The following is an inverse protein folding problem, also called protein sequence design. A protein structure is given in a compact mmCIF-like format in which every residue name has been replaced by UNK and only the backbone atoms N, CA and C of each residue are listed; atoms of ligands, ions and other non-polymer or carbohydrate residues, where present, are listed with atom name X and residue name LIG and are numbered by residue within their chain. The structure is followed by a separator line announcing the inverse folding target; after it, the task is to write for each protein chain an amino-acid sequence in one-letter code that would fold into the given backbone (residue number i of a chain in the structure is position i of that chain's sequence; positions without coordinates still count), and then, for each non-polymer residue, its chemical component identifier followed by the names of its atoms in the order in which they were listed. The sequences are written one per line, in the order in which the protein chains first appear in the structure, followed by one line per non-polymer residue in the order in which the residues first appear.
data_IF_815261853928
#
_entry.id   IF_815261853928
#
_cell.length_a   1.000
_cell.length_b   1.000
_cell.length_c   1.000
_cell.angle_alpha   90.00
_cell.angle_beta   90.00
_cell.angle_gamma   90.00
#
_symmetry.space_group_name_H-M   'P 1'
#
loop_
_entity.id
_entity.type
_entity.pdbx_description
1 polymer ?
#
# COMPACT_ATOMS: atom_id res chain seq x y z
N UNK A 1 28.11 6.00 -3.56
CA UNK A 1 26.52 4.90 -3.63
C UNK A 1 25.84 5.58 -2.77
N UNK A 2 24.17 5.73 -3.38
CA UNK A 2 23.32 6.85 -3.41
C UNK A 2 22.98 6.20 -2.30
N UNK A 3 22.38 7.12 -0.95
CA UNK A 3 22.19 6.64 0.21
C UNK A 3 20.84 5.96 0.35
N UNK A 4 20.66 4.60 0.62
CA UNK A 4 19.20 4.18 0.55
C UNK A 4 17.72 5.18 0.87
N UNK A 5 17.02 5.34 0.50
CA UNK A 5 15.75 5.97 0.78
C UNK A 5 14.94 4.96 1.74
N UNK A 6 15.77 5.08 3.10
CA UNK A 6 14.63 4.22 4.34
C UNK A 6 13.25 4.64 4.32
N UNK A 7 12.52 5.56 3.87
CA UNK A 7 11.52 6.16 4.31
C UNK A 7 10.75 5.52 3.03
N UNK A 8 10.92 5.13 1.64
CA UNK A 8 10.65 4.80 0.66
C UNK A 8 10.10 3.79 0.75
N UNK A 9 11.67 3.12 0.83
CA UNK A 9 11.59 1.75 0.89
C UNK A 9 10.62 0.84 2.18
N UNK A 10 10.48 1.83 2.60
CA UNK A 10 9.82 1.24 4.40
C UNK A 10 8.39 1.87 3.76
N UNK A 11 7.67 2.54 2.95
CA UNK A 11 6.67 2.85 2.46
C UNK A 11 5.90 1.49 1.78
N UNK A 12 6.77 1.06 0.72
CA UNK A 12 6.70 0.19 -0.26
C UNK A 12 6.12 -0.75 0.56
N UNK A 13 6.61 -1.19 1.28
CA UNK A 13 6.21 -2.79 2.41
C UNK A 13 5.00 -2.62 2.79
N UNK A 14 4.69 -1.54 2.76
CA UNK A 14 2.43 -1.30 2.50
C UNK A 14 1.92 -2.04 1.79
N UNK A 15 2.58 -2.03 0.48
CA UNK A 15 1.99 -2.93 -0.92
C UNK A 15 2.42 -4.25 -0.71
N UNK A 16 3.15 -4.55 0.19
CA UNK A 16 4.10 -5.87 -0.19
C UNK A 16 3.06 -6.76 1.19
N UNK A 17 2.74 -5.62 1.78
CA UNK A 17 1.60 -6.10 3.44
C UNK A 17 0.38 -6.70 2.49
N UNK A 18 -0.03 -5.69 1.90
CA UNK A 18 -1.15 -6.06 1.07
C UNK A 18 -1.49 -6.99 0.18
N UNK A 19 -0.46 -7.37 -0.83
CA UNK A 19 -0.06 -8.00 -1.30
C UNK A 19 0.11 -10.13 -0.24
N UNK A 20 0.83 -9.52 1.05
CA UNK A 20 0.65 -10.57 2.01
C UNK A 20 -0.81 -11.40 2.20
N UNK A 21 -1.64 -10.32 2.55
CA UNK A 21 -2.82 -10.11 3.15
C UNK A 21 -4.43 -11.07 2.09
N UNK A 22 -3.66 -9.92 0.88
CA UNK A 22 -4.34 -11.21 -0.27
C UNK A 22 -3.94 -12.24 -0.80
N UNK A 23 -2.91 -13.14 -0.75
CA UNK A 23 -2.85 -14.52 -0.98
C UNK A 23 -2.75 -15.05 0.47
N UNK A 24 -3.01 -14.50 2.11
CA UNK A 24 -3.65 -15.31 2.54
C UNK A 24 -5.27 -15.03 2.73
N UNK A 25 -6.00 -14.66 1.96
CA UNK A 25 -7.31 -14.48 1.46
C UNK A 25 -8.10 -13.55 1.79
N UNK A 26 -7.23 -12.42 2.18
CA UNK A 26 -8.09 -11.13 2.76
C UNK A 26 -8.26 -10.68 1.17
N UNK A 27 -8.62 -10.85 0.07
CA UNK A 27 -9.28 -9.80 -1.45
C UNK A 27 -9.92 -9.08 -0.91
N UNK A 28 -10.79 -8.88 -0.23
CA UNK A 28 -11.63 -7.37 0.00
C UNK A 28 -11.18 -6.21 0.75
N UNK A 29 -9.81 -6.60 0.41
CA UNK A 29 -8.67 -5.13 1.26
C UNK A 29 -8.42 -4.63 -0.06
N UNK A 30 -8.68 -3.32 -0.41
CA UNK A 30 -8.78 -2.47 -1.79
C UNK A 30 -7.34 -1.27 -0.61
N UNK A 31 -6.31 -0.59 -1.70
CA UNK A 31 -5.18 0.02 -1.05
C UNK A 31 -5.54 1.17 -2.03
N UNK A 32 -5.05 2.15 -1.37
CA UNK A 32 -5.39 3.28 -1.79
C UNK A 32 -3.91 4.54 -1.46
N UNK A 33 -2.99 4.51 -2.55
CA UNK A 33 -1.90 4.87 -2.49
C UNK A 33 -2.33 6.48 -3.17
N UNK A 34 -1.66 6.98 -2.36
CA UNK A 34 -1.98 9.05 -2.77
C UNK A 34 -0.64 10.04 -2.38
N UNK A 35 -0.56 11.06 -2.96
CA UNK A 35 0.36 12.00 -2.42
C UNK A 35 -0.23 12.96 -1.35
N UNK A 36 0.41 13.30 -0.37
CA UNK A 36 0.28 14.51 0.07
C UNK A 36 -0.47 15.83 -0.66
N UNK A 37 -1.17 16.60 0.27
CA UNK A 37 -1.28 17.64 -0.64
C UNK A 37 0.00 18.88 -1.06
N UNK A 38 0.94 18.80 -0.34
CA UNK A 38 2.51 19.06 -0.40
C UNK A 38 2.97 18.80 -1.36
N UNK A 39 3.14 17.01 -1.94
CA UNK A 39 3.47 16.31 -2.79
C UNK A 39 5.02 15.55 -2.18
N UNK A 40 5.23 16.27 -0.84
CA UNK A 40 6.29 15.90 -0.41
C UNK A 40 6.34 14.00 0.29
N UNK A 41 5.07 13.99 1.07
CA UNK A 41 4.95 12.26 1.65
C UNK A 41 3.86 11.80 0.86
N UNK A 42 4.08 10.31 0.85
CA UNK A 42 3.64 9.20 0.11
C UNK A 42 2.71 9.03 1.27
N UNK A 43 1.45 8.40 1.16
CA UNK A 43 0.06 7.67 2.07
C UNK A 43 -0.29 6.59 1.30
N UNK A 44 -0.60 5.76 2.38
CA UNK A 44 -1.66 4.62 1.71
C UNK A 44 -2.47 4.53 2.64
N UNK A 45 -3.81 4.70 2.52
CA UNK A 45 -4.78 4.08 3.16
C UNK A 45 -5.67 2.53 2.91
N UNK A 46 -6.02 1.78 3.66
CA UNK A 46 -6.60 0.36 3.30
C UNK A 46 -8.18 0.55 3.58
N UNK A 47 -8.87 0.25 2.48
CA UNK A 47 -10.70 0.19 2.73
C UNK A 47 -10.72 -1.37 2.62
N UNK A 48 -12.03 -1.64 3.22
CA UNK A 48 -12.52 -3.21 3.24
C UNK A 48 -13.78 -2.86 2.81
N UNK A 49 -14.27 -3.90 2.14
CA UNK A 49 -15.53 -3.82 1.11
C UNK A 49 -16.85 -3.98 2.39
N UNK A 50 -17.07 -4.52 3.34
CA UNK A 50 -18.06 -4.24 4.58
C UNK A 50 -18.26 -3.46 5.68
N UNK A 51 -16.94 -2.47 5.31
CA UNK A 51 -17.41 -1.12 6.91
C UNK A 51 -17.47 0.12 6.35
N UNK A 52 -17.10 0.12 5.21
CA UNK A 52 -16.56 1.79 4.85
C UNK A 52 -15.57 2.36 5.78
N UNK A 53 -14.94 1.71 6.13
CA UNK A 53 -13.72 1.84 7.09
C UNK A 53 -12.41 2.03 6.56
N UNK A 54 -11.77 3.29 6.72
CA UNK A 54 -10.49 3.78 5.85
C UNK A 54 -9.40 3.29 7.01
N UNK A 55 -8.21 2.80 6.73
CA UNK A 55 -7.42 2.62 7.76
C UNK A 55 -6.21 3.50 7.29
N UNK A 56 -5.53 4.63 8.08
CA UNK A 56 -4.10 4.73 7.16
C UNK A 56 -3.03 4.42 8.00
N UNK A 57 -2.55 3.65 6.66
CA UNK A 57 -1.82 2.48 7.24
C UNK A 57 -0.32 3.01 6.97
N UNK A 58 -0.44 3.88 6.19
CA UNK A 58 1.40 4.63 6.50
C UNK A 58 1.51 5.82 7.61
N UNK A 59 0.23 5.93 8.47
CA UNK A 59 0.41 6.40 9.65
C UNK A 59 0.95 5.74 11.20
N UNK A 60 -0.17 4.49 10.84
CA UNK A 60 0.22 3.35 11.50
C UNK A 60 1.65 2.67 11.43
N UNK A 61 2.45 2.59 10.20
CA UNK A 61 3.70 1.97 10.05
C UNK A 61 4.76 3.20 10.66
N UNK A 62 4.52 4.49 10.34
CA UNK A 62 5.02 5.36 11.24
C UNK A 62 5.34 5.61 12.47
N UNK A 63 4.00 5.16 13.62
CA UNK A 63 3.61 5.11 14.85
C UNK A 63 4.15 3.75 15.19
N UNK A 64 4.26 2.70 14.55
CA UNK A 64 4.99 1.32 14.97
C UNK A 64 6.45 1.20 14.63
N UNK A 65 7.12 1.25 13.85
CA UNK A 65 8.64 1.91 13.73
C UNK A 65 9.20 2.78 13.28
N UNK A 66 10.04 2.73 13.59
CA UNK A 66 11.24 3.65 13.16
C UNK A 66 11.63 4.14 11.78
N UNK A 67 10.75 4.22 10.76
CA UNK A 67 11.20 3.65 9.42
C UNK A 67 12.30 4.30 8.83
N UNK A 68 12.23 5.56 9.74
CA UNK A 68 13.33 6.41 8.77
C UNK A 68 15.13 6.32 9.25
N UNK A 69 15.44 5.23 10.37
CA UNK A 69 16.83 5.18 10.65
C UNK A 69 16.80 3.56 10.39
N UNK A 70 15.79 2.82 10.62
CA UNK A 70 15.88 1.47 9.98
C UNK A 70 14.90 0.59 8.93
N UNK A 71 15.29 -0.26 8.36
CA UNK A 71 14.97 -0.88 7.43
C UNK A 71 13.85 -1.90 7.98
N UNK A 72 12.44 -2.01 7.61
CA UNK A 72 11.62 -3.05 8.56
C UNK A 72 11.54 -4.25 8.01
N UNK A 73 11.08 -5.44 8.80
CA UNK A 73 11.11 -6.66 8.52
C UNK A 73 9.01 -6.53 7.59
N UNK A 74 9.02 -7.10 6.43
CA UNK A 74 7.40 -7.59 5.87
C UNK A 74 7.22 -8.60 6.49
N UNK A 75 7.56 -9.31 7.25
CA UNK A 75 7.04 -10.51 8.45
C UNK A 75 6.88 -9.79 9.64
N UNK A 76 7.93 -8.87 10.33
CA UNK A 76 7.04 -8.03 11.39
C UNK A 76 6.12 -7.50 11.20
N UNK A 77 6.35 -6.56 9.88
CA UNK A 77 4.74 -5.49 9.66
C UNK A 77 3.36 -6.38 9.55
N UNK A 78 3.74 -7.80 9.21
CA UNK A 78 2.62 -8.42 8.62
C UNK A 78 1.70 -8.60 9.70
N UNK A 79 2.71 -9.51 10.83
CA UNK A 79 2.30 -9.76 11.72
C UNK A 79 1.90 -8.87 13.16
N UNK A 80 2.24 -7.58 12.93
CA UNK A 80 2.24 -6.52 14.12
C UNK A 80 0.88 -6.41 13.58
N UNK A 81 0.32 -6.19 12.06
CA UNK A 81 -0.56 -5.63 11.52
C UNK A 81 -1.99 -6.69 11.82
N UNK A 82 -1.90 -8.01 11.68
CA UNK A 82 -3.04 -8.83 11.80
C UNK A 82 -3.41 -8.73 13.16
N UNK A 83 -2.13 -8.52 14.10
CA UNK A 83 -2.46 -8.15 15.56
C UNK A 83 -3.07 -7.14 16.13
N UNK A 84 -2.64 -5.71 15.61
CA UNK A 84 -3.48 -4.66 15.58
C UNK A 84 -5.04 -4.36 14.90
N UNK A 85 -5.02 -5.18 13.88
CA UNK A 85 -6.62 -4.60 12.89
C UNK A 85 -7.19 -6.31 12.65
N UNK A 86 -7.16 -7.22 13.47
CA UNK A 86 -7.74 -8.26 13.67
C UNK A 86 -9.36 -7.96 12.76
N UNK A 87 -9.58 -7.04 13.49
CA UNK A 87 -11.33 -6.73 13.09
C UNK A 87 -11.54 -6.51 11.52
N UNK A 88 -10.50 -5.37 11.24
CA UNK A 88 -10.70 -5.02 9.97
C UNK A 88 -10.47 -6.10 8.59
N UNK A 89 -9.46 -7.11 9.35
CA UNK A 89 -8.96 -7.92 8.31
C UNK A 89 -10.56 -8.76 8.65
N UNK A 90 -11.49 -9.02 9.25
CA UNK A 90 -12.13 -9.85 8.95
C UNK A 90 -13.29 -9.49 8.03
N UNK A 91 -13.32 -8.25 7.87
CA UNK A 91 -14.41 -7.51 6.95
C UNK A 91 -13.87 -7.85 5.41
N UNK A 92 -12.27 -7.93 5.19
CA UNK A 92 -11.67 -8.24 4.22
C UNK A 92 -11.52 -9.35 3.55
N UNK A 93 -12.17 -10.35 4.75
CA UNK A 93 -12.29 -11.56 4.04
C UNK A 93 -12.78 -12.02 2.58
N UNK A 94 -12.30 -12.42 1.67
CA UNK A 94 -13.03 -13.23 0.18
C UNK A 94 -13.55 -12.14 -0.47
N UNK A 95 -13.79 -11.35 -1.39
CA UNK A 95 -14.77 -10.68 -2.01
C UNK A 95 -13.87 -10.12 -3.46
N UNK A 96 -12.83 -9.56 -3.87
CA UNK A 96 -12.31 -9.43 -4.85
C UNK A 96 -11.12 -9.81 -5.55
N UNK A 97 -11.37 -10.86 -6.13
CA UNK A 97 -10.33 -11.48 -6.18
C UNK A 97 -9.34 -10.97 -7.82
N UNK A 98 -9.95 -10.25 -8.35
CA UNK A 98 -9.84 -9.52 -10.07
C UNK A 98 -9.04 -8.74 -9.76
N UNK A 99 -9.47 -7.90 -8.44
CA UNK A 99 -8.56 -6.85 -7.81
C UNK A 99 -6.76 -7.40 -7.27
N UNK A 100 -7.22 -8.51 -6.35
CA UNK A 100 -5.75 -9.07 -5.92
C UNK A 100 -5.37 -9.72 -6.58
N UNK A 101 -5.33 -9.89 -7.94
CA UNK A 101 -4.94 -10.89 -8.96
C UNK A 101 -4.23 -9.62 -9.58
N UNK A 102 -4.72 -8.57 -10.03
CA UNK A 102 -4.58 -7.06 -10.67
C UNK A 102 -2.92 -6.55 -10.09
N UNK A 103 -3.73 -6.70 -8.74
CA UNK A 103 -2.22 -5.97 -7.56
C UNK A 103 -1.03 -6.96 -7.38
N UNK A 104 -1.11 -8.16 -7.61
CA UNK A 104 -0.20 -9.09 -7.16
C UNK A 104 0.75 -8.51 -8.85
N UNK A 105 -0.14 -8.27 -9.96
CA UNK A 105 0.20 -7.90 -11.31
C UNK A 105 1.46 -6.25 -11.49
N UNK A 106 0.78 -5.64 -10.52
CA UNK A 106 1.11 -4.73 -10.53
C UNK A 106 2.17 -4.41 -9.25
N UNK A 107 2.76 -5.08 -8.21
CA UNK A 107 3.37 -5.30 -7.68
C UNK A 107 4.88 -5.66 -8.04
N UNK A 108 4.69 -6.46 -9.58
CA UNK A 108 5.72 -7.60 -10.16
C UNK A 108 6.28 -5.93 -10.98
N UNK A 109 5.55 -4.72 -11.15
CA UNK A 109 6.06 -4.05 -11.93
C UNK A 109 7.18 -2.81 -11.61
N UNK A 110 7.02 -3.01 -10.33
CA UNK A 110 7.83 -1.95 -9.18
C UNK A 110 9.03 -1.96 -8.74
N UNK A 111 10.08 -1.08 -8.82
CA UNK A 111 11.62 -0.76 -8.65
C UNK A 111 11.53 -1.24 -7.43
N UNK A 112 12.77 -1.74 -6.49
CA UNK A 112 12.80 -1.36 -5.22
C UNK A 112 12.61 0.13 -4.42
N UNK A 113 11.82 0.95 -3.61
CA UNK A 113 11.25 1.63 -2.99
C UNK A 113 10.19 2.60 -4.17
N UNK A 114 10.09 2.22 -5.28
CA UNK A 114 8.87 2.67 -6.51
C UNK A 114 7.83 2.85 -5.44
N UNK A 115 6.98 3.65 -5.56
CA UNK A 115 5.47 3.99 -4.66
C UNK A 115 4.83 4.52 -6.18
N UNK A 116 3.51 3.32 -6.38
CA UNK A 116 2.53 3.76 -6.92
C UNK A 116 2.01 5.22 -6.00
N UNK A 117 0.83 5.98 -6.97
CA UNK A 117 -0.02 6.84 -6.32
C UNK A 117 -1.40 7.14 -7.21
N UNK A 118 -2.71 6.64 -7.16
CA UNK A 118 -3.91 6.78 -7.74
C UNK A 118 -4.02 7.93 -8.17
N UNK A 119 -4.11 9.16 -7.11
CA UNK A 119 -3.93 10.04 -7.05
C UNK A 119 -3.61 11.43 -6.29
N UNK A 120 -3.04 12.76 -6.84
CA UNK A 120 -2.68 13.64 -6.05
C UNK A 120 -3.19 14.96 -6.78
N UNK A 121 -3.30 16.01 -6.09
CA UNK A 121 -3.73 17.52 -6.15
C UNK A 121 -3.37 18.18 -8.10
N UNK A 122 -2.27 17.34 -8.21
CA UNK A 122 -1.74 17.81 -9.53
C UNK A 122 -2.44 16.13 -10.91
N UNK A 123 -2.62 15.45 -10.86
CA UNK A 123 -3.02 14.21 -11.30
C UNK A 123 -4.35 13.37 -10.63
N UNK A 124 -5.30 13.30 -11.69
CA UNK A 124 -6.26 12.01 -11.29
C UNK A 124 -6.98 11.70 -12.71
N UNK A 125 -5.92 11.19 -13.48
CA UNK A 125 -6.39 10.08 -14.05
C UNK A 125 -6.91 8.82 -14.03
N UNK A 126 -7.89 8.50 -14.23
CA UNK A 126 -8.78 7.31 -13.25
C UNK A 126 -8.03 5.62 -13.93
N UNK A 127 -7.78 5.89 -15.28
CA UNK A 127 -7.01 5.03 -16.19
C UNK A 127 -5.72 4.22 -15.69
N UNK A 128 -4.66 5.35 -15.01
CA UNK A 128 -3.85 4.87 -14.47
C UNK A 128 -3.54 5.08 -12.91
N UNK A 129 -2.78 4.25 -12.75
CA UNK A 129 -1.73 4.84 -11.28
C UNK A 129 -0.26 5.79 -11.80
N UNK A 130 0.19 6.72 -11.25
CA UNK A 130 1.49 6.91 -11.69
C UNK A 130 2.42 6.44 -10.55
N UNK A 131 3.49 6.39 -10.90
CA UNK A 131 4.51 5.72 -9.80
C UNK A 131 5.81 7.42 -9.71
N UNK A 132 6.32 7.11 -8.44
CA UNK A 132 7.54 8.13 -8.30
C UNK A 132 8.80 8.23 -9.29
N UNK A 133 8.70 7.14 -9.89
CA UNK A 133 9.77 6.97 -11.30
C UNK A 133 8.87 7.27 -12.15
N UNK A 134 7.76 7.91 -12.69
CA UNK A 134 7.26 8.60 -13.81
C UNK A 134 6.23 7.30 -14.53
N UNK A 135 6.72 5.99 -14.26
CA UNK A 135 5.34 5.03 -14.74
C UNK A 135 4.32 5.30 -14.62
N UNK A 136 3.45 4.55 -15.66
CA UNK A 136 1.92 4.56 -15.55
C UNK A 136 1.52 3.00 -15.42
N UNK A 137 0.68 2.69 -14.41
CA UNK A 137 0.62 1.52 -14.22
C UNK A 137 -1.10 1.54 -14.73
N UNK A 138 -1.54 0.75 -15.87
CA UNK A 138 -3.25 0.82 -15.96
C UNK A 138 -3.62 0.17 -14.90
N UNK A 139 -5.02 0.56 -14.21
CA UNK A 139 -6.07 0.53 -13.25
C UNK A 139 -6.88 -0.69 -13.83
N UNK A 140 -7.81 -1.03 -13.00
CA UNK A 140 -8.83 -2.09 -13.37
C UNK A 140 -10.21 -1.41 -13.80
N UNK A 141 -9.93 -0.19 -14.72
CA UNK A 141 -10.90 0.64 -14.83
C UNK A 141 -10.84 0.19 -16.57
#
# INVERSE_FOLDING_TARGET
MMKKNLYMLNMQKLLHLAGELHRKGYTGLQVIPSLSPSGVYWRCDFTNADSSERLSVSNWLQESFDIKEKEASTTEIVKRFEEDYNHFLLGSQGKDEYYSQWFSEMLKQLEEGELPYAFSDYYNDPNYWETSNGKKIKTLH
#
